data_IF_086269875081
#
_entry.id   IF_086269875081
#
_cell.length_a   1.000
_cell.length_b   1.000
_cell.length_c   1.000
_cell.angle_alpha   90.00
_cell.angle_beta   90.00
_cell.angle_gamma   90.00
#
_symmetry.space_group_name_H-M   'P 1'
#
loop_
_entity.id
_entity.type
_entity.pdbx_description
1 polymer ?
#
# COMPACT_ATOMS: atom_id res chain seq x y z
N UNK A 1 9.93 13.86 -21.30
CA UNK A 1 10.02 12.38 -20.08
C UNK A 1 8.46 12.55 -19.51
N UNK A 2 7.65 11.93 -19.45
CA UNK A 2 6.13 11.34 -19.36
C UNK A 2 5.94 11.08 -18.16
N UNK A 3 6.76 11.00 -17.41
CA UNK A 3 7.01 10.02 -16.39
C UNK A 3 6.27 11.37 -14.69
N UNK A 4 6.57 11.81 -14.62
CA UNK A 4 6.52 13.04 -13.60
C UNK A 4 4.87 13.58 -13.52
N UNK A 5 3.85 13.86 -14.51
CA UNK A 5 2.88 14.42 -14.01
C UNK A 5 2.09 12.49 -14.28
N UNK A 6 2.27 11.60 -14.34
CA UNK A 6 1.42 10.31 -14.35
C UNK A 6 1.87 9.70 -13.40
N UNK A 7 2.76 10.12 -12.65
CA UNK A 7 3.49 9.72 -11.16
C UNK A 7 2.42 10.66 -10.21
N UNK A 8 2.15 11.75 -10.46
CA UNK A 8 1.58 13.13 -9.61
C UNK A 8 0.21 12.21 -9.52
N UNK A 9 -0.39 12.36 -10.64
CA UNK A 9 -1.69 11.63 -11.01
C UNK A 9 -1.99 10.43 -9.87
N UNK A 10 -1.23 9.61 -10.18
CA UNK A 10 -1.16 8.48 -9.31
C UNK A 10 -0.77 8.56 -7.98
N UNK A 11 0.06 9.40 -7.38
CA UNK A 11 0.45 9.45 -6.00
C UNK A 11 -0.81 10.49 -5.49
N UNK A 12 -1.67 11.39 -6.10
CA UNK A 12 -2.98 12.42 -5.90
C UNK A 12 -4.16 11.21 -5.87
N UNK A 13 -4.39 9.75 -6.64
CA UNK A 13 -5.21 8.59 -6.66
C UNK A 13 -5.12 8.05 -5.25
N UNK A 14 -4.06 7.55 -5.05
CA UNK A 14 -3.52 6.97 -3.79
C UNK A 14 -3.40 7.54 -2.40
N UNK A 15 -3.52 8.78 -2.58
CA UNK A 15 -3.90 10.04 -1.30
C UNK A 15 -5.48 9.72 -0.87
N UNK A 16 -6.04 9.93 -2.20
CA UNK A 16 -7.42 9.82 -2.14
C UNK A 16 -7.59 8.78 -1.55
N UNK A 17 -7.28 7.62 -2.71
CA UNK A 17 -7.78 6.14 -1.82
C UNK A 17 -7.32 6.14 -0.31
N UNK A 18 -6.41 6.55 0.42
CA UNK A 18 -5.79 6.20 1.49
C UNK A 18 -6.57 7.16 2.55
N UNK A 19 -6.91 8.42 2.04
CA UNK A 19 -7.84 9.33 2.68
C UNK A 19 -9.04 8.25 3.16
N UNK A 20 -9.92 8.17 1.98
CA UNK A 20 -10.68 7.36 2.29
C UNK A 20 -10.86 5.94 3.04
N UNK A 21 -9.59 5.35 3.44
CA UNK A 21 -9.48 4.50 4.11
C UNK A 21 -9.41 4.99 5.65
N UNK A 22 -8.86 6.21 5.59
CA UNK A 22 -8.58 6.65 7.29
C UNK A 22 -9.91 6.76 7.24
N UNK A 23 -10.48 7.80 6.84
CA UNK A 23 -11.83 8.08 7.39
C UNK A 23 -12.65 6.77 8.07
N UNK A 24 -12.68 5.94 8.43
CA UNK A 24 -13.67 4.60 8.76
C UNK A 24 -13.03 3.70 9.37
N UNK A 25 -11.94 4.61 9.93
CA UNK A 25 -11.17 3.33 10.62
C UNK A 25 -10.97 4.49 12.32
N UNK A 26 -11.94 4.12 13.24
CA UNK A 26 -11.33 4.02 14.79
C UNK A 26 -10.65 4.71 15.14
N UNK A 27 -9.55 4.57 14.43
CA UNK A 27 -7.54 4.28 14.86
C UNK A 27 -7.50 5.18 13.86
N UNK A 28 -6.11 6.07 14.47
CA UNK A 28 -5.27 6.12 13.11
C UNK A 28 -4.43 5.43 12.87
N UNK A 29 -4.51 5.34 11.15
CA UNK A 29 -3.82 4.42 10.66
C UNK A 29 -1.97 4.43 10.70
N UNK A 30 -1.50 3.28 11.37
CA UNK A 30 -0.10 3.15 11.62
C UNK A 30 0.32 3.63 12.71
N UNK A 31 -0.37 3.70 14.17
CA UNK A 31 -0.34 3.56 15.72
C UNK A 31 0.39 2.34 16.05
N UNK A 32 0.17 0.83 15.33
CA UNK A 32 1.17 -0.20 15.34
C UNK A 32 2.34 0.35 15.03
N UNK A 33 2.41 0.96 13.92
CA UNK A 33 4.20 0.74 13.50
C UNK A 33 4.73 1.80 14.33
N UNK A 34 4.02 3.23 14.55
CA UNK A 34 4.43 3.92 15.61
C UNK A 34 4.78 3.65 17.18
N UNK A 35 4.47 2.55 17.82
CA UNK A 35 3.94 2.06 18.90
C UNK A 35 5.10 0.79 18.52
N UNK A 36 5.46 0.10 17.65
CA UNK A 36 6.51 -0.50 17.36
C UNK A 36 8.20 -0.34 17.41
N UNK A 37 7.70 1.27 16.75
CA UNK A 37 8.98 2.21 16.39
C UNK A 37 9.53 2.48 18.16
N UNK A 38 8.43 3.29 18.94
CA UNK A 38 8.63 3.38 20.34
C UNK A 38 9.03 2.01 21.00
N UNK A 39 8.56 1.06 21.16
CA UNK A 39 9.12 -0.62 21.89
C UNK A 39 10.59 -0.57 21.64
N UNK A 40 10.82 -0.62 19.78
CA UNK A 40 12.31 -0.69 19.54
C UNK A 40 13.16 -0.08 19.53
N UNK A 41 12.93 1.51 20.12
CA UNK A 41 13.69 2.32 20.55
C UNK A 41 14.50 2.10 22.07
N UNK A 42 12.95 1.81 23.30
CA UNK A 42 13.14 1.76 24.51
C UNK A 42 14.38 -0.19 24.66
N UNK A 43 14.06 -0.68 24.04
CA UNK A 43 14.62 -1.84 24.61
C UNK A 43 15.94 -2.18 23.57
N UNK A 44 16.06 -1.09 22.56
CA UNK A 44 17.56 -1.31 21.79
C UNK A 44 17.59 -1.43 20.64
N UNK A 45 16.52 -2.56 19.84
CA UNK A 45 16.23 -3.32 19.06
C UNK A 45 16.41 -2.48 17.61
N UNK A 46 17.34 -2.75 16.87
CA UNK A 46 17.20 -2.41 15.84
C UNK A 46 16.25 -2.28 14.75
N UNK A 47 15.98 -1.30 14.60
CA UNK A 47 14.71 -0.57 13.75
C UNK A 47 14.98 -1.01 11.99
N UNK A 48 14.14 -1.57 11.27
CA UNK A 48 14.20 -1.85 9.62
C UNK A 48 12.88 -1.75 9.10
N UNK A 49 12.88 -0.77 8.27
CA UNK A 49 11.98 -0.80 7.76
C UNK A 49 11.72 -1.45 6.51
N UNK A 50 10.68 -2.10 6.97
CA UNK A 50 10.55 -3.74 6.27
C UNK A 50 9.74 -3.78 5.07
N UNK A 51 9.08 -2.63 4.39
CA UNK A 51 8.27 -1.84 3.15
C UNK A 51 8.74 -1.53 1.95
N UNK A 52 8.70 -1.64 0.64
CA UNK A 52 8.96 -1.45 -0.62
C UNK A 52 8.83 -0.02 -0.61
N UNK A 53 9.94 1.38 -0.94
CA UNK A 53 9.67 2.54 -1.19
C UNK A 53 8.63 2.81 -1.87
N UNK A 54 7.92 3.77 -1.53
CA UNK A 54 5.98 3.75 -2.27
C UNK A 54 6.37 4.45 -3.69
N UNK A 55 7.56 4.73 -3.96
CA UNK A 55 7.73 5.52 -5.01
C UNK A 55 7.92 4.27 -6.28
N UNK A 56 8.23 3.12 -5.67
CA UNK A 56 8.88 1.71 -6.53
C UNK A 56 7.52 1.00 -6.55
N UNK A 57 7.00 1.21 -5.79
CA UNK A 57 5.69 0.79 -5.74
C UNK A 57 4.68 1.50 -6.55
N UNK A 58 4.73 2.84 -6.69
CA UNK A 58 3.91 3.16 -7.83
C UNK A 58 4.07 3.07 -9.13
N UNK A 59 5.85 3.22 -9.18
CA UNK A 59 5.99 3.29 -10.50
C UNK A 59 5.83 1.81 -11.31
N UNK A 60 5.80 1.08 -10.82
CA UNK A 60 5.49 -0.36 -10.82
C UNK A 60 3.84 -0.51 -11.34
N UNK A 61 3.02 -0.03 -10.30
CA UNK A 61 1.42 0.19 -10.41
C UNK A 61 1.16 0.84 -11.95
N UNK A 62 1.75 1.95 -12.33
CA UNK A 62 2.11 2.71 -12.93
C UNK A 62 2.21 1.61 -14.52
N UNK A 63 3.34 0.87 -14.25
CA UNK A 63 3.15 0.58 -15.57
C UNK A 63 2.86 -0.69 -15.95
N UNK A 64 2.21 -1.55 -15.16
CA UNK A 64 1.57 -2.79 -15.12
C UNK A 64 -0.12 -2.48 -15.53
N UNK A 65 -0.13 -0.94 -15.17
CA UNK A 65 -2.03 -0.69 -15.90
C UNK A 65 -1.99 -1.15 -17.23
N UNK A 66 -2.73 -1.36 -18.33
CA UNK A 66 -3.05 -1.86 -19.53
C UNK A 66 -3.32 0.19 -20.21
N UNK A 67 -3.47 -0.56 -21.79
CA UNK A 67 -3.58 1.51 -22.20
C UNK A 67 -5.20 1.94 -21.94
N UNK A 68 -5.90 0.85 -21.57
CA UNK A 68 -7.54 1.10 -21.09
C UNK A 68 -7.61 1.18 -20.00
N UNK A 69 -7.22 0.47 -19.14
CA UNK A 69 -7.24 0.80 -17.52
C UNK A 69 -6.37 2.45 -17.53
N UNK A 70 -5.07 2.87 -18.21
CA UNK A 70 -4.68 3.94 -18.07
C UNK A 70 -5.53 4.87 -18.40
N UNK A 71 -6.31 5.23 -19.51
CA UNK A 71 -7.20 5.99 -19.72
C UNK A 71 -8.17 6.16 -18.79
N UNK A 72 -9.23 4.79 -18.94
CA UNK A 72 -10.01 5.12 -17.65
C UNK A 72 -9.75 5.66 -16.03
N UNK A 73 -8.42 5.23 -15.56
CA UNK A 73 -7.64 6.11 -14.57
C UNK A 73 -7.68 7.47 -14.90
N UNK A 74 -7.14 8.13 -16.42
CA UNK A 74 -7.11 9.37 -16.03
C UNK A 74 -9.09 9.96 -16.29
N UNK A 75 -9.43 9.42 -16.90
CA UNK A 75 -10.67 9.61 -16.86
C UNK A 75 -11.46 10.12 -15.35
N UNK A 76 -11.08 8.81 -14.90
CA UNK A 76 -11.88 9.09 -13.26
C UNK A 76 -11.15 9.94 -12.29
N UNK A 77 -9.90 10.46 -12.50
CA UNK A 77 -9.21 11.22 -11.52
C UNK A 77 -10.05 12.61 -12.26
N UNK A 78 -9.79 13.10 -13.60
CA UNK A 78 -10.27 14.54 -14.29
C UNK A 78 -11.72 14.15 -13.74
N UNK A 79 -12.50 13.30 -13.84
CA UNK A 79 -13.61 13.34 -13.50
C UNK A 79 -13.90 14.36 -12.22
N UNK A 80 -13.28 13.13 -11.06
CA UNK A 80 -12.83 12.95 -9.59
C UNK A 80 -12.55 14.65 -9.43
N UNK A 81 -11.91 14.93 -9.97
CA UNK A 81 -11.78 16.80 -9.68
C UNK A 81 -12.41 17.51 -9.79
N UNK A 82 -13.01 17.53 -11.42
CA UNK A 82 -14.04 18.33 -11.98
C UNK A 82 -15.41 18.21 -10.42
N UNK A 83 -15.44 16.78 -10.45
CA UNK A 83 -17.20 17.01 -9.15
C UNK A 83 -16.63 17.53 -7.97
N UNK A 84 -14.78 18.04 -7.55
CA UNK A 84 -14.79 18.60 -6.40
C UNK A 84 -15.80 19.66 -6.56
N UNK A 85 -15.63 20.15 -7.44
CA UNK A 85 -15.92 21.78 -7.54
C UNK A 85 -17.76 21.88 -7.39
N UNK A 86 -18.69 20.65 -7.10
CA UNK A 86 -20.14 20.48 -7.13
C UNK A 86 -20.59 19.89 -6.33
N UNK A 87 -20.00 19.46 -5.32
CA UNK A 87 -20.16 18.05 -3.91
C UNK A 87 -20.70 18.82 -3.15
N UNK A 88 -21.68 18.97 -2.62
CA UNK A 88 -22.23 19.11 -1.23
C UNK A 88 -21.44 17.89 -0.20
N UNK A 89 -21.21 18.42 0.98
CA UNK A 89 -20.00 17.54 2.09
C UNK A 89 -20.72 16.36 2.73
N UNK A 90 -21.99 15.70 1.83
CA UNK A 90 -22.70 14.66 2.48
C UNK A 90 -22.81 13.42 1.69
N UNK A 91 -21.56 12.58 2.09
CA UNK A 91 -21.78 11.27 1.91
C UNK A 91 -20.07 10.54 1.93
N UNK A 92 -19.38 11.19 3.17
CA UNK A 92 -18.39 10.24 3.60
C UNK A 92 -18.56 8.66 3.88
N UNK A 93 -19.44 7.89 3.84
CA UNK A 93 -19.64 6.83 4.05
C UNK A 93 -18.27 6.10 4.23
N UNK A 94 -18.21 5.22 5.43
CA UNK A 94 -16.69 4.79 5.62
C UNK A 94 -16.68 3.74 4.88
N UNK A 95 -16.08 3.54 3.25
CA UNK A 95 -15.82 2.21 2.79
C UNK A 95 -15.13 1.05 3.09
N UNK A 96 -15.46 -0.06 2.97
CA UNK A 96 -14.50 -1.01 3.75
C UNK A 96 -13.36 -1.31 3.23
N UNK A 97 -12.16 -1.47 3.45
CA UNK A 97 -10.74 -2.08 2.69
C UNK A 97 -11.40 -3.34 2.07
N UNK A 98 -12.43 -3.59 2.38
CA UNK A 98 -12.80 -4.80 1.56
C UNK A 98 -13.34 -4.20 -0.27
N UNK A 99 -14.61 -3.11 0.12
CA UNK A 99 -15.40 -3.12 -1.19
C UNK A 99 -13.93 -2.30 -1.42
N UNK A 100 -12.81 -1.52 -0.87
CA UNK A 100 -11.72 -1.07 -2.15
C UNK A 100 -11.32 -1.85 -2.66
N UNK A 101 -10.74 -2.97 -2.19
CA UNK A 101 -10.14 -4.23 -2.89
C UNK A 101 -10.86 -4.81 -4.00
N UNK A 102 -12.17 -4.97 -3.62
CA UNK A 102 -12.93 -5.65 -5.03
C UNK A 102 -13.06 -4.32 -6.40
N UNK A 103 -13.26 -3.27 -5.57
CA UNK A 103 -13.44 -2.10 -6.69
C UNK A 103 -12.18 -2.02 -7.77
N UNK A 104 -11.84 -2.38 -6.40
CA UNK A 104 -10.07 -1.86 -7.29
C UNK A 104 -9.71 -3.59 -8.16
N UNK A 105 -10.04 -4.27 -8.09
CA UNK A 105 -10.04 -6.35 -8.34
C UNK A 105 -10.06 -5.92 -10.02
N UNK A 106 -11.68 -5.18 -9.66
CA UNK A 106 -12.81 -5.45 -11.05
C UNK A 106 -12.31 -4.30 -12.19
N UNK A 107 -12.11 -2.93 -11.45
CA UNK A 107 -11.33 -2.05 -12.71
C UNK A 107 -9.88 -1.63 -12.75
N UNK A 108 -9.24 -2.37 -12.12
CA UNK A 108 -8.17 -2.39 -12.44
C UNK A 108 -7.54 -3.58 -11.73
N UNK A 109 -7.72 -4.65 -12.15
CA UNK A 109 -6.81 -6.09 -11.93
C UNK A 109 -5.60 -5.81 -11.47
N UNK A 110 -4.77 -5.08 -12.86
CA UNK A 110 -3.64 -4.84 -13.02
C UNK A 110 -2.65 -4.20 -12.43
N UNK A 111 -3.10 -3.60 -11.21
CA UNK A 111 -2.44 -3.09 -9.81
C UNK A 111 -2.71 -4.06 -8.91
N UNK A 112 -3.52 -5.09 -8.67
CA UNK A 112 -3.32 -5.85 -7.67
C UNK A 112 -1.61 -6.61 -7.59
N UNK A 113 -1.08 -6.96 -8.59
CA UNK A 113 0.31 -7.67 -8.58
C UNK A 113 1.02 -6.53 -8.19
N UNK A 114 1.61 -5.19 -8.27
CA UNK A 114 2.35 -4.62 -7.88
C UNK A 114 1.79 -4.35 -6.68
N UNK A 115 0.95 -4.07 -6.35
CA UNK A 115 0.20 -2.80 -4.99
C UNK A 115 0.06 -4.03 -3.77
N UNK A 116 -0.15 -5.43 -3.95
CA UNK A 116 -0.64 -6.37 -3.33
C UNK A 116 0.53 -7.21 -3.20
N UNK A 117 0.40 -8.07 -4.19
CA UNK A 117 1.00 -9.33 -3.85
C UNK A 117 2.82 -9.62 -4.07
N UNK A 118 3.05 -8.34 -4.96
CA UNK A 118 4.57 -7.74 -5.37
C UNK A 118 5.43 -7.41 -3.33
N UNK A 119 4.49 -6.60 -3.04
CA UNK A 119 4.48 -5.94 -1.80
C UNK A 119 4.38 -6.82 -0.93
N UNK A 120 4.00 -7.61 -0.65
CA UNK A 120 3.99 -8.72 0.17
C UNK A 120 5.11 -9.74 0.38
N UNK A 121 5.40 -10.06 -0.80
CA UNK A 121 6.83 -10.98 -1.11
C UNK A 121 7.78 -9.98 -0.73
N UNK A 122 8.08 -8.87 -1.06
CA UNK A 122 9.06 -7.90 -0.93
C UNK A 122 8.92 -7.99 1.11
N UNK A 123 8.38 -7.64 1.48
CA UNK A 123 8.44 -7.76 3.06
C UNK A 123 8.41 -9.05 3.43
N UNK A 124 8.05 -10.13 2.85
CA UNK A 124 8.76 -11.49 3.64
C UNK A 124 9.79 -11.43 3.50
N UNK A 125 10.19 -11.57 1.98
CA UNK A 125 12.13 -10.95 1.88
C UNK A 125 12.76 -10.49 2.91
N UNK A 126 12.28 -9.03 3.05
CA UNK A 126 12.78 -7.98 4.10
C UNK A 126 13.05 -8.67 5.40
N UNK A 127 12.07 -9.58 6.18
CA UNK A 127 12.23 -10.53 7.18
C UNK A 127 13.35 -11.55 7.42
N UNK A 128 13.51 -12.12 5.96
CA UNK A 128 14.50 -12.72 5.75
C UNK A 128 15.46 -12.24 5.81
N UNK A 129 16.19 -11.34 4.97
CA UNK A 129 17.27 -10.85 4.78
C UNK A 129 17.28 -10.14 6.10
N UNK A 130 16.38 -9.70 6.85
CA UNK A 130 16.87 -8.50 8.24
C UNK A 130 17.45 -10.05 9.46
N UNK A 131 17.03 -11.29 9.37
CA UNK A 131 18.12 -12.18 9.88
C UNK A 131 19.42 -12.76 9.58
N UNK A 132 19.27 -12.45 8.22
CA UNK A 132 20.67 -12.94 7.42
C UNK A 132 21.65 -11.97 7.52
N UNK A 133 21.61 -10.61 7.29
CA UNK A 133 22.37 -10.00 7.15
C UNK A 133 22.64 -8.94 8.54
N UNK A 134 21.54 -8.59 9.45
CA UNK A 134 22.25 -8.68 10.71
C UNK A 134 22.27 -9.25 11.82
N UNK A 135 22.99 -10.73 11.60
CA UNK A 135 23.44 -11.74 12.10
C UNK A 135 22.02 -11.67 13.60
N UNK A 136 20.65 -11.22 13.60
CA UNK A 136 20.04 -11.44 14.57
C UNK A 136 19.09 -12.58 15.05
N UNK A 137 19.09 -13.06 16.10
CA UNK A 137 18.59 -14.24 16.37
C UNK A 137 17.30 -14.13 16.28
N UNK A 138 16.36 -13.00 16.54
CA UNK A 138 15.24 -13.23 16.21
C UNK A 138 15.07 -11.71 15.48
N UNK A 139 13.75 -11.57 14.89
CA UNK A 139 13.46 -10.78 14.04
C UNK A 139 11.95 -10.81 14.12
N UNK A 140 11.22 -9.81 14.61
CA UNK A 140 9.34 -9.46 14.84
C UNK A 140 9.32 -8.47 14.18
N UNK A 141 8.50 -9.12 12.74
CA UNK A 141 7.66 -8.27 11.66
C UNK A 141 6.38 -7.45 12.25
N UNK A 142 6.51 -6.23 12.17
CA UNK A 142 5.21 -5.56 12.32
C UNK A 142 4.19 -4.90 11.25
N UNK A 143 3.23 -5.79 11.02
CA UNK A 143 2.57 -6.12 8.91
C UNK A 143 1.12 -5.70 9.76
N UNK A 144 0.95 -4.39 8.63
CA UNK A 144 -0.68 -4.04 8.64
C UNK A 144 -1.79 -5.24 8.34
N UNK A 145 -2.54 -5.34 9.33
CA UNK A 145 -3.32 -6.64 8.71
C UNK A 145 -3.92 -6.85 7.31
N UNK A 146 -3.89 -5.86 6.54
CA UNK A 146 -4.50 -6.26 5.07
C UNK A 146 -3.13 -7.20 4.42
N UNK A 147 -2.31 -6.93 4.87
CA UNK A 147 -0.49 -8.19 4.06
C UNK A 147 -0.39 -8.84 4.65
N UNK A 148 -1.29 -9.30 6.01
CA UNK A 148 -0.34 -10.51 6.70
C UNK A 148 -1.04 -12.13 6.30
N UNK A 149 -1.71 -12.25 5.86
CA UNK A 149 -1.79 -13.53 4.66
C UNK A 149 -0.94 -13.27 3.66
N UNK A 150 -0.79 -12.47 3.34
CA UNK A 150 0.33 -12.50 1.64
C UNK A 150 1.92 -12.64 2.00
N UNK A 151 2.11 -11.95 3.20
CA UNK A 151 3.14 -11.97 3.91
C UNK A 151 3.68 -13.60 4.51
N UNK A 152 2.41 -13.79 5.31
CA UNK A 152 2.85 -15.52 5.71
C UNK A 152 3.17 -16.70 4.69
N UNK A 153 1.96 -16.37 4.17
CA UNK A 153 2.13 -17.28 2.67
C UNK A 153 3.55 -17.29 2.20
N UNK A 154 4.05 -16.33 1.71
CA UNK A 154 5.08 -15.73 0.86
C UNK A 154 6.49 -16.20 1.94
N UNK A 155 6.95 -16.46 2.94
CA UNK A 155 7.71 -16.67 4.10
C UNK A 155 7.51 -18.27 4.19
N UNK A 156 6.19 -18.96 4.24
CA UNK A 156 6.15 -20.24 3.95
C UNK A 156 7.08 -21.30 2.59
N UNK A 157 6.10 -20.35 1.66
CA UNK A 157 6.57 -20.87 0.24
C UNK A 157 7.62 -20.61 -0.08
N UNK A 158 8.62 -19.88 0.34
CA UNK A 158 10.03 -19.45 0.04
C UNK A 158 11.05 -20.32 1.05
N UNK A 159 11.44 -21.54 0.22
CA UNK A 159 12.49 -22.20 0.89
C UNK A 159 13.71 -21.65 0.59
N UNK A 160 14.00 -20.68 0.09
CA UNK A 160 14.91 -19.72 -0.41
C UNK A 160 15.94 -19.21 1.00
#
# INVERSE_FOLDING_TARGET
TWGGQSALALRLLLAVFSSKISSGANRPFGEEFRAARRVSEDIGAQLVLGDRPIEITLERALKSLSWDEKTKLVISLFRGITSTTDMPQDEKAAVSPYELYEKLSSSYPSLLQPLVHERDMFMAWSLKRSKAVNKSKTVVGVIGKGHMNGVVYALISDQG
#
